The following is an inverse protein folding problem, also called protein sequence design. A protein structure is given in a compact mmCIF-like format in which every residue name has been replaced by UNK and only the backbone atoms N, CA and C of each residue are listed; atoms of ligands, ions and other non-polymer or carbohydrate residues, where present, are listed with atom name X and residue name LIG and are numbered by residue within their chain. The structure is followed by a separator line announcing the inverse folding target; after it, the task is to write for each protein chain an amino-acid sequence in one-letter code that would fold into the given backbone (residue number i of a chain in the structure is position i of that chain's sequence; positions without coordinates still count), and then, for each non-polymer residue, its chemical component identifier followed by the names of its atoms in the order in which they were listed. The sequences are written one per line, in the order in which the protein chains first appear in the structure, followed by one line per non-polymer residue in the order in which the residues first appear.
data_IF_976940587259
#
_entry.id   IF_976940587259
#
_cell.length_a   1.000
_cell.length_b   1.000
_cell.length_c   1.000
_cell.angle_alpha   90.00
_cell.angle_beta   90.00
_cell.angle_gamma   90.00
#
_symmetry.space_group_name_H-M   'P 1'
#
loop_
_entity.id
_entity.type
_entity.pdbx_description
1 polymer ?
#
# COMPACT_ATOMS: atom_id res chain seq x y z
N UNK A 1 -1.22 8.63 -24.72
CA UNK A 1 -0.43 7.82 -23.94
C UNK A 1 -0.43 8.28 -22.20
N UNK A 2 -1.57 7.38 -21.86
CA UNK A 2 -1.82 7.60 -20.19
C UNK A 2 -0.53 7.83 -19.27
N UNK A 3 -0.09 8.88 -19.01
CA UNK A 3 1.31 8.71 -17.82
C UNK A 3 0.53 8.51 -16.89
N UNK A 4 1.25 7.10 -16.09
CA UNK A 4 0.88 6.66 -14.91
C UNK A 4 1.41 7.77 -14.08
N UNK A 5 0.73 7.66 -12.94
CA UNK A 5 1.29 7.94 -11.56
C UNK A 5 2.19 7.19 -10.94
N UNK A 6 2.99 7.68 -10.17
CA UNK A 6 4.29 7.52 -9.70
C UNK A 6 3.58 5.94 -8.73
N UNK A 7 2.72 5.88 -8.02
CA UNK A 7 2.28 4.64 -7.61
C UNK A 7 1.76 4.08 -8.92
N UNK A 8 0.79 4.12 -9.33
CA UNK A 8 0.79 3.25 -10.53
C UNK A 8 1.61 2.74 -11.34
N UNK A 9 2.87 3.24 -11.66
CA UNK A 9 4.26 2.78 -11.73
C UNK A 9 5.02 1.62 -11.07
N UNK A 10 4.87 1.81 -10.24
CA UNK A 10 4.91 0.84 -8.92
C UNK A 10 4.46 -0.14 -9.36
N UNK A 11 2.82 -0.09 -9.06
CA UNK A 11 1.77 -0.90 -9.40
C UNK A 11 2.20 -2.05 -10.43
N UNK A 12 2.12 -1.06 -11.62
CA UNK A 12 2.29 -1.56 -12.73
C UNK A 12 3.59 -2.80 -13.08
N UNK A 13 4.88 -1.83 -12.07
CA UNK A 13 5.83 -2.80 -12.08
C UNK A 13 6.07 -4.03 -11.01
N UNK A 14 4.99 -4.09 -10.38
CA UNK A 14 4.62 -5.34 -9.22
C UNK A 14 4.16 -6.23 -9.96
N UNK A 15 3.11 -5.57 -10.79
CA UNK A 15 2.19 -6.47 -11.17
C UNK A 15 2.99 -6.93 -12.19
N UNK A 16 3.86 -6.86 -12.83
CA UNK A 16 5.23 -7.47 -14.39
C UNK A 16 6.02 -8.61 -13.61
N UNK A 17 6.37 -7.86 -12.37
CA UNK A 17 7.12 -8.95 -11.83
C UNK A 17 6.11 -10.03 -10.94
N UNK A 18 5.28 -10.52 -11.31
CA UNK A 18 4.33 -11.07 -10.56
C UNK A 18 3.38 -11.74 -11.95
N UNK A 19 4.12 -11.53 -12.85
CA UNK A 19 3.28 -12.30 -14.30
C UNK A 19 3.48 -13.45 -14.48
N UNK A 20 4.21 -14.09 -13.83
CA UNK A 20 4.50 -15.79 -13.92
C UNK A 20 3.46 -16.03 -12.46
N UNK A 21 3.02 -15.48 -11.68
CA UNK A 21 1.55 -16.16 -10.33
C UNK A 21 0.17 -15.92 -11.76
N UNK A 22 -0.70 -17.21 -11.38
CA UNK A 22 -1.86 -17.32 -11.99
C UNK A 22 -2.78 -16.59 -10.92
N UNK A 23 -2.74 -16.70 -9.80
CA UNK A 23 -3.55 -15.65 -8.67
C UNK A 23 -2.38 -15.15 -8.10
N UNK A 24 -3.14 -13.59 -8.13
CA UNK A 24 -2.17 -12.44 -7.02
C UNK A 24 -2.94 -11.48 -6.14
N UNK A 25 -3.26 -12.12 -5.41
CA UNK A 25 -4.09 -11.07 -4.05
C UNK A 25 -3.43 -9.66 -3.84
N UNK A 26 -4.21 -9.01 -2.77
CA UNK A 26 -4.06 -7.92 -2.96
C UNK A 26 -2.55 -7.47 -1.72
N UNK A 27 -2.66 -8.29 -0.84
CA UNK A 27 -1.65 -8.46 0.05
C UNK A 27 -0.18 -8.62 -0.32
N UNK A 28 -0.31 -9.58 -1.82
CA UNK A 28 1.20 -9.97 -2.17
C UNK A 28 1.46 -8.79 -3.10
N UNK A 29 0.87 -8.64 -3.55
CA UNK A 29 0.57 -6.38 -4.60
C UNK A 29 1.42 -5.59 -3.59
N UNK A 30 0.57 -5.07 -2.18
CA UNK A 30 0.77 -4.51 -1.69
C UNK A 30 2.71 -4.65 -1.05
N UNK A 31 2.78 -6.02 -0.80
CA UNK A 31 3.92 -6.06 -0.35
C UNK A 31 5.14 -6.19 -1.23
N UNK A 32 5.26 -6.29 -2.70
CA UNK A 32 6.07 -6.20 -3.76
C UNK A 32 6.19 -4.76 -3.96
N UNK A 33 4.88 -3.43 -3.87
CA UNK A 33 4.91 -2.32 -4.23
C UNK A 33 6.10 -1.70 -3.05
N UNK A 34 5.80 -2.31 -1.96
CA UNK A 34 6.49 -1.56 -0.33
C UNK A 34 8.02 -1.88 -0.81
N UNK A 35 8.10 -3.11 -1.27
CA UNK A 35 9.72 -3.85 -1.86
C UNK A 35 10.40 -3.04 -2.18
N UNK A 36 9.77 -2.97 -3.83
CA UNK A 36 9.92 -2.19 -4.87
C UNK A 36 10.09 -0.52 -4.45
N UNK A 37 9.35 0.04 -3.62
CA UNK A 37 9.68 1.32 -3.29
C UNK A 37 10.64 1.69 -2.11
N UNK A 38 11.30 0.71 -1.28
CA UNK A 38 12.06 0.38 -0.64
C UNK A 38 10.85 1.17 0.89
N UNK A 39 9.74 1.31 1.20
CA UNK A 39 9.13 1.78 2.41
C UNK A 39 9.03 1.08 3.06
N UNK A 40 9.69 1.02 4.16
CA UNK A 40 10.36 0.56 5.70
C UNK A 40 8.67 0.73 6.59
N UNK A 41 7.88 -0.44 6.94
CA UNK A 41 6.68 -0.94 8.04
C UNK A 41 5.55 -1.36 6.87
N UNK A 42 4.52 -2.55 8.27
CA UNK A 42 4.02 -3.31 7.55
C UNK A 42 2.46 -2.70 7.66
N UNK A 43 2.35 -1.30 7.91
CA UNK A 43 0.68 -0.51 8.34
C UNK A 43 0.12 -0.53 7.64
N UNK A 44 0.58 -0.48 5.91
CA UNK A 44 0.14 0.01 5.09
C UNK A 44 -0.47 -1.74 4.05
N UNK A 45 -1.50 -1.95 3.60
CA UNK A 45 -2.01 -3.23 3.12
C UNK A 45 -2.79 -3.51 2.29
N UNK A 46 -3.44 -2.48 1.77
CA UNK A 46 -4.28 -1.93 0.42
C UNK A 46 -3.91 -1.18 -0.54
N UNK A 47 -4.32 -1.28 -1.60
CA UNK A 47 -3.75 -0.83 -2.77
C UNK A 47 -5.31 -0.18 -3.31
N UNK A 48 -5.42 1.38 -3.48
CA UNK A 48 -6.67 1.83 -4.64
C UNK A 48 -7.23 1.12 -5.40
N UNK A 49 -8.87 0.65 -5.85
CA UNK A 49 -9.25 0.25 -6.80
C UNK A 49 -8.96 0.55 -8.13
N UNK A 50 -9.14 2.28 -8.12
CA UNK A 50 -9.00 3.31 -9.37
C UNK A 50 -7.43 3.40 -9.72
N UNK A 51 -6.43 2.63 -9.20
CA UNK A 51 -4.99 3.35 -9.03
C UNK A 51 -4.73 1.76 -9.89
N UNK A 52 -5.65 0.68 -9.53
CA UNK A 52 -4.80 -0.71 -9.87
C UNK A 52 -5.92 -0.82 -11.35
N UNK A 53 -7.17 -0.45 -11.37
CA UNK A 53 -7.58 -0.68 -12.46
C UNK A 53 -7.01 0.15 -13.83
N UNK A 54 -6.30 1.34 -13.60
CA UNK A 54 -5.71 1.96 -14.55
C UNK A 54 -4.54 1.22 -15.16
N UNK A 55 -4.10 0.82 -13.82
CA UNK A 55 -2.88 -0.26 -14.59
C UNK A 55 -2.77 -1.51 -15.33
N UNK A 56 -4.09 -2.00 -14.60
CA UNK A 56 -4.43 -3.40 -15.59
C UNK A 56 -4.76 -2.84 -17.57
N UNK A 57 -5.43 -1.72 -17.62
CA UNK A 57 -5.39 -1.21 -18.24
C UNK A 57 -4.41 -0.61 -19.36
N UNK A 58 -3.62 0.09 -18.71
CA UNK A 58 -2.31 0.26 -19.28
C UNK A 58 -1.08 -1.00 -19.43
N UNK A 59 -1.40 -1.99 -18.81
CA UNK A 59 -0.93 -3.45 -19.08
C UNK A 59 -1.15 -4.01 -20.16
N UNK A 60 -2.69 -4.05 -20.21
CA UNK A 60 -3.44 -4.73 -21.56
C UNK A 60 -3.11 -4.12 -22.86
N UNK A 61 -2.57 -2.70 -22.60
CA UNK A 61 -2.79 -1.79 -23.95
C UNK A 61 -1.44 -2.12 -24.24
N UNK A 62 -0.14 -2.05 -23.82
CA UNK A 62 1.30 -1.60 -23.72
C UNK A 62 1.88 -2.76 -23.76
N UNK A 63 1.66 -3.84 -23.08
CA UNK A 63 2.28 -4.93 -22.53
C UNK A 63 1.60 -6.30 -22.98
N UNK A 64 0.79 -6.46 -23.68
CA UNK A 64 -0.39 -7.55 -23.64
C UNK A 64 -0.46 -8.32 -22.65
N UNK A 65 -0.73 -7.69 -21.17
CA UNK A 65 -0.78 -8.74 -20.44
C UNK A 65 -2.29 -8.47 -19.91
N UNK A 66 -3.17 -8.84 -19.91
CA UNK A 66 -4.00 -8.96 -19.97
C UNK A 66 -4.59 -10.01 -18.02
N UNK A 67 -5.05 -9.09 -17.14
CA UNK A 67 -5.04 -9.28 -15.74
C UNK A 67 -6.48 -9.37 -15.30
N UNK A 68 -7.41 -10.05 -14.93
CA UNK A 68 -8.83 -10.15 -14.21
C UNK A 68 -9.21 -9.55 -12.65
N UNK A 69 -9.71 -8.37 -12.64
CA UNK A 69 -9.78 -8.03 -11.74
C UNK A 69 -11.02 -9.07 -10.34
N UNK A 70 -10.87 -9.71 -9.69
CA UNK A 70 -12.07 -10.16 -8.36
C UNK A 70 -12.25 -9.58 -7.29
N UNK A 71 -13.38 -9.66 -6.43
CA UNK A 71 -13.46 -9.27 -4.92
C UNK A 71 -13.87 -11.19 -4.46
N UNK A 72 -12.79 -11.52 -3.14
CA UNK A 72 -12.89 -12.36 -2.39
C UNK A 72 -14.37 -11.74 -1.61
N UNK A 73 -14.99 -12.72 -0.91
CA UNK A 73 -15.95 -12.88 0.59
C UNK A 73 -15.20 -11.90 1.65
N UNK A 74 -14.24 -11.71 2.13
CA UNK A 74 -13.52 -10.74 2.87
C UNK A 74 -13.45 -9.40 2.08
N UNK A 75 -13.90 -9.15 0.60
CA UNK A 75 -13.67 -8.38 -0.04
C UNK A 75 -12.56 -7.06 0.02
N UNK A 76 -11.57 -8.47 -0.17
CA UNK A 76 -9.90 -8.25 -0.80
C UNK A 76 -9.66 -8.39 -2.26
N UNK A 77 -9.51 -7.99 -2.60
CA UNK A 77 -8.92 -7.94 -4.18
C UNK A 77 -8.28 -9.43 -4.94
N UNK A 78 -8.32 -9.85 -5.55
CA UNK A 78 -7.56 -10.86 -6.10
C UNK A 78 -7.13 -10.63 -7.71
N UNK A 79 -6.44 -10.45 -8.73
CA UNK A 79 -5.66 -9.79 -9.72
C UNK A 79 -5.28 -12.02 -10.13
N UNK A 80 -6.58 -12.06 -11.17
CA UNK A 80 -6.09 -12.98 -11.95
C UNK A 80 -5.54 -12.84 -13.08
N UNK A 81 -4.16 -13.89 -13.55
CA UNK A 81 -3.75 -14.13 -15.21
C UNK A 81 -5.16 -14.61 -15.77
N UNK A 82 -5.38 -13.62 -17.09
CA UNK A 82 -6.31 -13.96 -18.25
C UNK A 82 -5.89 -13.89 -19.46
N UNK A 83 -6.52 -14.86 -20.45
CA UNK A 83 -5.90 -14.20 -22.27
C UNK A 83 -7.00 -12.82 -22.86
N UNK A 84 -7.75 -12.42 -21.59
CA UNK A 84 -9.10 -11.37 -22.06
C UNK A 84 -9.08 -10.99 -20.71
N UNK A 85 -9.04 -9.21 -20.99
CA UNK A 85 -9.31 -8.28 -20.23
C UNK A 85 -11.04 -8.28 -19.69
N UNK A 86 -11.13 -8.60 -18.14
CA UNK A 86 -12.60 -8.79 -17.76
C UNK A 86 -12.92 -7.25 -16.93
N UNK A 87 -13.81 -6.75 -17.33
CA UNK A 87 -14.21 -5.82 -16.42
C UNK A 87 -14.43 -6.11 -14.83
N UNK A 88 -14.09 -5.82 -13.97
CA UNK A 88 -14.90 -5.86 -12.28
C UNK A 88 -15.99 -5.72 -12.49
N UNK A 89 -17.27 -6.51 -11.71
CA UNK A 89 -18.51 -6.45 -11.48
C UNK A 89 -18.86 -4.99 -10.88
N UNK A 90 -19.87 -4.89 -10.99
CA UNK A 90 -20.43 -3.52 -10.26
C UNK A 90 -20.79 -3.53 -8.93
N UNK A 91 -21.11 -4.38 -8.74
CA UNK A 91 -21.73 -5.04 -7.09
C UNK A 91 -20.43 -5.21 -6.71
N UNK A 92 -19.45 -6.11 -7.05
CA UNK A 92 -18.22 -6.18 -6.12
C UNK A 92 -16.97 -4.44 -6.22
N UNK A 93 -17.44 -3.62 -7.01
CA UNK A 93 -16.82 -2.42 -7.57
C UNK A 93 -17.48 -1.82 -6.03
N UNK A 94 -18.71 -1.59 -6.26
CA UNK A 94 -19.16 -1.05 -4.55
C UNK A 94 -19.04 -1.48 -3.72
N UNK A 95 -18.81 -2.91 -3.12
CA UNK A 95 -17.98 -3.49 -1.89
C UNK A 95 -17.23 -3.49 -1.61
N UNK A 96 -16.30 -3.65 -2.96
CA UNK A 96 -14.67 -2.71 -2.68
C UNK A 96 -14.60 -1.24 -2.15
N UNK A 97 -15.02 -0.26 -2.92
CA UNK A 97 -15.18 0.79 -2.56
C UNK A 97 -15.68 1.57 -1.55
N UNK A 98 -16.17 0.70 -0.86
CA UNK A 98 -17.05 0.86 0.50
C UNK A 98 -15.88 0.36 1.47
N UNK A 99 -15.26 -0.68 1.03
CA UNK A 99 -14.41 -1.37 2.29
C UNK A 99 -12.99 -0.56 2.13
N UNK A 100 -12.74 0.32 1.11
CA UNK A 100 -11.21 0.73 0.86
C UNK A 100 -11.03 1.72 1.86
N UNK A 101 -12.28 2.52 1.95
CA UNK A 101 -12.58 3.55 2.99
C UNK A 101 -12.16 2.86 4.48
N UNK A 102 -12.42 2.15 4.81
CA UNK A 102 -11.86 1.79 6.66
C UNK A 102 -10.54 0.74 6.20
N UNK A 103 -9.26 1.01 5.11
CA UNK A 103 -8.21 0.47 5.38
C UNK A 103 -7.37 1.24 4.49
N UNK A 104 -6.14 1.42 5.15
CA UNK A 104 -5.14 1.88 4.71
C UNK A 104 -4.26 1.24 3.59
N UNK A 105 -4.72 2.08 3.00
CA UNK A 105 -3.71 2.04 1.34
C UNK A 105 -2.65 2.78 0.73
N UNK A 106 -2.09 2.69 0.19
CA UNK A 106 -1.07 2.82 -0.36
C UNK A 106 -1.15 3.98 -1.23
N UNK A 107 -0.28 5.39 -1.13
CA UNK A 107 -0.45 6.43 -1.87
C UNK A 107 0.83 6.93 -2.47
N UNK A 108 0.94 7.74 -3.40
CA UNK A 108 1.82 8.73 -3.84
C UNK A 108 2.47 9.16 -2.94
N UNK A 109 2.29 9.74 -1.80
CA UNK A 109 2.87 10.00 -0.60
C UNK A 109 3.67 9.16 0.17
N UNK A 110 3.38 7.87 -0.16
CA UNK A 110 4.53 7.10 0.59
C UNK A 110 5.64 6.76 0.22
N UNK A 111 5.72 7.21 -1.78
CA UNK A 111 6.40 6.44 -2.80
C UNK A 111 7.26 7.79 -2.70
N UNK A 112 7.20 9.10 -1.95
CA UNK A 112 7.80 10.12 -1.82
C UNK A 112 8.52 10.20 -0.90
N UNK A 113 9.66 9.13 -0.74
CA UNK A 113 10.50 8.70 0.68
C UNK A 113 10.77 10.38 1.09
N UNK A 114 10.44 10.55 2.08
CA UNK A 114 10.29 11.17 3.81
C UNK A 114 11.90 11.75 3.36
N UNK A 115 12.17 12.36 2.51
CA UNK A 115 13.59 13.29 2.69
C UNK A 115 13.59 14.25 3.33
N UNK A 116 12.74 14.32 4.55
CA UNK A 116 12.60 15.44 5.62
C UNK A 116 12.90 14.78 7.05
N UNK A 117 14.50 15.20 7.42
CA UNK A 117 14.90 14.77 8.71
C UNK A 117 14.00 15.17 9.85
N UNK A 118 13.10 14.38 9.95
CA UNK A 118 12.68 13.68 10.94
C UNK A 118 12.99 13.62 12.36
N UNK A 119 12.80 14.36 13.07
CA UNK A 119 13.13 14.30 14.53
C UNK A 119 13.17 12.69 15.00
N UNK A 120 14.53 11.77 15.42
CA UNK A 120 13.94 10.88 15.80
C UNK A 120 13.11 10.84 16.81
N UNK A 121 12.70 9.79 17.46
CA UNK A 121 11.60 10.23 18.63
C UNK A 121 12.47 9.88 19.78
N UNK A 122 12.74 11.13 20.49
CA UNK A 122 13.57 11.57 21.51
C UNK A 122 13.25 10.47 22.32
N UNK A 123 13.50 9.56 22.69
CA UNK A 123 13.36 8.40 23.56
C UNK A 123 13.31 9.22 25.03
N UNK A 124 12.19 9.05 25.72
CA UNK A 124 11.85 9.79 26.88
C UNK A 124 12.79 9.26 27.83
N UNK A 125 14.17 10.18 28.29
CA UNK A 125 14.80 9.52 29.12
C UNK A 125 14.48 9.46 30.58
N UNK A 126 14.45 8.65 31.39
CA UNK A 126 13.97 8.16 32.74
C UNK A 126 15.12 9.22 33.05
N UNK A 127 14.27 10.76 33.36
CA UNK A 127 15.51 11.37 33.88
C UNK A 127 14.99 11.49 35.81
N UNK A 128 15.83 10.93 36.19
CA UNK A 128 16.20 10.49 37.59
C UNK A 128 15.57 10.77 39.03
N UNK A 129 15.87 9.90 39.83
CA UNK A 129 15.33 9.96 41.24
C UNK A 129 15.59 11.50 41.76
N UNK A 130 14.13 11.57 42.68
CA UNK A 130 14.54 13.07 43.42
C UNK A 130 15.68 12.81 44.51
N UNK A 131 16.72 13.28 44.46
CA UNK A 131 17.78 13.91 45.36
C UNK A 131 16.86 14.66 46.51
N UNK A 132 16.53 14.11 47.34
CA UNK A 132 16.32 14.23 48.94
C UNK A 132 17.43 15.48 49.23
N UNK A 133 16.86 16.72 49.06
CA UNK A 133 17.71 17.92 50.05
C UNK A 133 17.25 18.51 51.38
N UNK A 134 18.46 18.08 51.68
CA UNK A 134 18.29 18.83 53.22
C UNK A 134 17.59 19.48 53.79
N UNK A 135 16.24 18.94 54.95
CA UNK A 135 15.75 19.82 55.87
C UNK A 135 16.24 20.08 57.13
N UNK A 136 17.54 21.01 57.15
CA UNK A 136 17.89 21.66 58.35
C UNK A 136 16.69 22.76 58.58
N UNK A 137 16.44 22.81 59.62
CA UNK A 137 15.94 23.55 60.26
C UNK A 137 14.68 23.47 60.97
N UNK A 138 13.87 23.28 61.98
CA UNK A 138 13.30 23.37 63.02
C UNK A 138 13.18 22.37 64.14
N UNK A 139 14.01 22.98 65.47
CA UNK A 139 14.10 22.95 66.66
C UNK A 139 15.55 23.96 67.18
#
# INVERSE_FOLDING_TARGET
MKDLDLIQKEIATALEQLKEKSLITEAVLAKKVRENAKIQGKNKAGICLKDLEACVEFLAENKQLYFSLHVNSANDILIKKEDSSKPMDSDSKKRRQSSEKSISVLTSGDLRGKSSGGKSPQKRTDRKKLSVRNYDDFE
#
